data_IF_230942386835
#
_entry.id   IF_230942386835
#
_cell.length_a   1.000
_cell.length_b   1.000
_cell.length_c   1.000
_cell.angle_alpha   90.00
_cell.angle_beta   90.00
_cell.angle_gamma   90.00
#
_symmetry.space_group_name_H-M   'P 1'
#
loop_
_entity.id
_entity.type
_entity.pdbx_description
1 polymer ?
#
# COMPACT_ATOMS: atom_id res chain seq x y z
N UNK A 1 15.38 8.26 14.75
CA UNK A 1 13.77 8.36 14.59
C UNK A 1 14.11 7.13 13.24
N UNK A 2 14.83 7.09 12.52
CA UNK A 2 14.84 6.12 11.49
C UNK A 2 14.42 4.12 11.81
N UNK A 3 15.41 3.72 13.19
CA UNK A 3 15.14 2.77 13.33
C UNK A 3 13.54 2.37 14.43
N UNK A 4 13.10 3.57 14.73
CA UNK A 4 12.01 3.39 15.23
C UNK A 4 10.75 3.70 14.41
N UNK A 5 10.75 4.12 13.28
CA UNK A 5 10.07 4.06 12.16
C UNK A 5 10.13 2.11 11.75
N UNK A 6 11.06 1.75 11.82
CA UNK A 6 11.31 0.23 11.07
C UNK A 6 10.82 -0.68 12.00
N UNK A 7 10.57 -0.11 13.55
CA UNK A 7 9.47 -0.94 14.22
C UNK A 7 8.17 -0.45 14.27
N UNK A 8 7.95 0.43 13.67
CA UNK A 8 6.11 1.11 14.11
C UNK A 8 6.03 0.46 12.41
N UNK A 9 6.54 0.19 11.46
CA UNK A 9 6.52 -0.01 10.00
C UNK A 9 7.25 -1.28 9.54
N UNK A 10 7.52 -2.20 10.06
CA UNK A 10 8.80 -3.60 9.78
C UNK A 10 8.90 -3.72 8.27
N UNK A 11 9.72 -3.75 7.74
CA UNK A 11 10.39 -4.80 6.37
C UNK A 11 10.06 -6.15 6.50
N UNK A 12 9.32 -6.60 5.56
CA UNK A 12 9.22 -7.97 5.62
C UNK A 12 10.51 -8.42 3.92
N UNK A 13 10.88 -9.54 3.88
CA UNK A 13 11.62 -9.67 2.52
C UNK A 13 11.57 -10.95 2.67
N UNK A 14 12.32 -11.58 1.95
CA UNK A 14 12.54 -13.27 1.14
C UNK A 14 14.25 -13.11 0.45
N UNK A 15 14.51 -13.91 0.76
CA UNK A 15 15.93 -14.53 -0.11
C UNK A 15 15.77 -15.22 -1.14
N UNK A 16 16.12 -14.40 -2.58
CA UNK A 16 15.95 -15.15 -3.73
C UNK A 16 16.76 -16.46 -3.57
N UNK A 17 16.32 -17.56 -4.11
CA UNK A 17 17.61 -18.70 -4.22
C UNK A 17 18.89 -18.58 -5.54
N UNK A 18 20.12 -18.27 -4.67
CA UNK A 18 21.20 -17.96 -4.91
C UNK A 18 21.27 -16.20 -5.19
N UNK A 19 20.93 -15.68 -3.94
CA UNK A 19 21.22 -14.64 -4.12
C UNK A 19 21.70 -14.18 -2.58
N UNK A 20 22.24 -13.31 -2.80
CA UNK A 20 23.09 -12.81 -1.14
C UNK A 20 21.71 -11.66 -0.63
N UNK A 21 21.23 -10.84 -1.73
CA UNK A 21 20.31 -9.83 -1.36
C UNK A 21 18.85 -10.40 -1.01
N UNK A 22 18.42 -9.59 -0.07
CA UNK A 22 16.47 -9.68 0.26
C UNK A 22 16.12 -8.77 -0.46
N UNK A 23 15.08 -9.75 -1.27
CA UNK A 23 13.97 -9.01 -2.02
C UNK A 23 12.66 -8.69 -1.07
N UNK A 24 12.29 -7.05 -1.19
CA UNK A 24 11.38 -6.48 0.30
C UNK A 24 9.97 -7.51 -0.38
N UNK A 25 8.97 -7.04 0.27
CA UNK A 25 7.59 -7.87 -0.25
C UNK A 25 6.59 -6.94 0.79
N UNK A 26 7.00 -5.93 1.91
CA UNK A 26 6.40 -4.87 3.25
C UNK A 26 7.13 -4.20 3.40
N UNK A 27 6.62 -3.43 3.72
CA UNK A 27 7.77 -2.16 4.50
C UNK A 27 8.64 -1.09 3.73
N UNK A 28 7.67 -0.92 2.29
CA UNK A 28 8.47 -0.58 1.18
C UNK A 28 8.73 1.04 1.71
N UNK A 29 8.04 1.70 2.12
CA UNK A 29 7.87 3.43 2.74
C UNK A 29 9.31 3.37 3.43
N UNK A 30 9.60 2.32 4.58
CA UNK A 30 10.51 2.68 5.51
C UNK A 30 11.34 2.08 4.98
N UNK A 31 11.81 1.17 4.23
CA UNK A 31 12.86 0.57 3.15
C UNK A 31 13.82 2.00 2.70
N UNK A 32 12.43 3.08 1.95
CA UNK A 32 12.99 3.63 1.16
C UNK A 32 13.42 5.02 1.95
N UNK A 33 12.48 5.17 2.89
CA UNK A 33 13.45 6.19 3.98
C UNK A 33 14.74 5.87 4.12
N UNK A 34 14.97 4.52 4.89
CA UNK A 34 16.18 3.94 5.40
C UNK A 34 17.26 4.59 4.05
N UNK A 35 17.25 4.55 3.22
CA UNK A 35 17.95 4.58 1.98
C UNK A 35 18.08 5.72 1.65
N UNK A 36 17.12 6.76 2.17
CA UNK A 36 17.19 8.34 1.93
C UNK A 36 18.16 8.58 3.11
N UNK A 37 17.90 7.55 4.77
CA UNK A 37 19.09 8.52 5.39
C UNK A 37 20.40 7.69 5.57
N UNK A 38 21.00 6.40 4.66
CA UNK A 38 21.97 5.95 4.30
C UNK A 38 23.13 7.07 3.44
N UNK A 39 22.09 8.15 3.09
CA UNK A 39 22.66 9.25 2.45
C UNK A 39 23.27 10.23 3.22
N UNK A 40 23.00 10.12 4.47
CA UNK A 40 23.32 11.10 5.68
C UNK A 40 24.39 10.98 6.14
N UNK A 41 24.83 12.34 7.05
CA UNK A 41 26.13 11.60 7.70
C UNK A 41 26.09 10.65 8.77
N UNK A 42 25.05 10.31 9.20
CA UNK A 42 24.87 9.21 10.16
C UNK A 42 23.82 7.98 9.77
N UNK A 43 25.00 7.01 8.39
CA UNK A 43 24.76 5.79 8.40
C UNK A 43 24.12 4.89 9.34
N UNK A 44 22.89 4.42 8.74
CA UNK A 44 22.11 3.17 9.44
C UNK A 44 23.18 1.75 8.98
N UNK A 45 23.65 1.14 10.23
CA UNK A 45 24.48 0.06 10.37
C UNK A 45 23.62 -1.04 10.07
N UNK A 46 22.62 -1.07 10.74
CA UNK A 46 22.05 -2.42 10.99
C UNK A 46 20.44 -2.31 10.87
N UNK A 47 19.51 -2.62 10.29
CA UNK A 47 18.11 -2.84 10.71
C UNK A 47 17.31 -3.90 10.68
N UNK A 48 16.18 -4.39 11.67
CA UNK A 48 15.78 -5.38 11.61
C UNK A 48 14.66 -5.45 10.78
N UNK A 49 14.73 -6.87 9.82
CA UNK A 49 13.66 -7.27 8.88
C UNK A 49 12.79 -8.57 9.25
N UNK A 50 11.97 -8.99 8.91
CA UNK A 50 11.15 -9.92 9.17
C UNK A 50 11.68 -11.23 7.95
N UNK A 51 12.34 -12.09 7.86
CA UNK A 51 12.46 -12.46 6.98
C UNK A 51 11.78 -13.98 6.76
N UNK A 52 11.20 -14.32 5.49
CA UNK A 52 10.23 -15.38 5.15
C UNK A 52 11.28 -16.50 4.51
N UNK A 53 11.04 -17.46 5.14
CA UNK A 53 11.58 -19.05 4.60
C UNK A 53 11.70 -19.16 2.63
N UNK A 54 10.67 -18.48 2.35
CA UNK A 54 9.92 -19.02 1.09
C UNK A 54 9.54 -17.56 0.38
N UNK A 55 9.89 -17.01 -1.01
CA UNK A 55 9.07 -16.49 -1.63
C UNK A 55 7.35 -16.48 -1.71
N UNK A 56 6.93 -15.57 -1.46
CA UNK A 56 5.28 -15.60 -1.20
C UNK A 56 4.84 -15.69 -2.80
N UNK A 57 3.24 -16.23 -2.52
CA UNK A 57 2.90 -16.56 -4.04
C UNK A 57 2.88 -15.19 -4.66
N UNK A 58 2.92 -15.51 -5.91
CA UNK A 58 2.22 -14.09 -6.57
C UNK A 58 0.91 -13.26 -6.55
N UNK A 59 -0.01 -14.27 -6.45
CA UNK A 59 -1.37 -13.20 -5.71
C UNK A 59 -1.06 -12.29 -4.18
N UNK A 60 -0.40 -13.42 -3.57
CA UNK A 60 0.12 -13.00 -1.90
C UNK A 60 1.13 -11.64 -2.14
N UNK A 61 2.26 -12.08 -2.80
CA UNK A 61 3.18 -10.33 -3.61
C UNK A 61 1.94 -9.18 -3.75
N UNK A 62 1.17 -9.35 -4.46
CA UNK A 62 0.27 -8.45 -5.19
C UNK A 62 -0.60 -7.42 -3.91
N UNK A 63 -1.11 -8.72 -3.65
CA UNK A 63 -2.26 -8.26 -2.09
C UNK A 63 -1.21 -7.71 -1.03
N UNK A 64 0.05 -8.09 -0.79
CA UNK A 64 0.98 -7.33 0.27
C UNK A 64 1.03 -5.79 -0.47
N UNK A 65 1.23 -5.54 -1.83
CA UNK A 65 1.89 -4.48 -1.93
C UNK A 65 0.54 -3.04 -2.30
N UNK A 66 -0.52 -4.40 -2.94
CA UNK A 66 -1.85 -2.85 -2.85
C UNK A 66 -2.47 -2.81 -1.20
N UNK A 67 -2.24 -3.32 -0.30
CA UNK A 67 -2.14 -3.16 0.93
C UNK A 67 -1.57 -2.24 1.62
N UNK A 68 -0.36 -1.76 1.52
CA UNK A 68 0.59 -0.84 1.33
C UNK A 68 -0.14 -0.17 1.13
N UNK A 69 -0.19 0.31 -0.25
CA UNK A 69 -0.36 1.75 -1.12
C UNK A 69 -1.74 2.01 -0.95
N UNK A 70 -2.58 0.83 -0.79
CA UNK A 70 -4.09 1.61 0.16
C UNK A 70 -4.20 2.06 0.98
N UNK A 71 -3.18 1.61 2.66
CA UNK A 71 -3.36 2.08 3.95
C UNK A 71 -2.34 2.83 3.68
N UNK A 72 -1.22 3.68 2.87
CA UNK A 72 -0.65 4.65 3.44
C UNK A 72 -1.52 5.54 2.89
N UNK A 73 -2.36 5.48 1.33
CA UNK A 73 -2.92 6.79 0.89
C UNK A 73 -4.44 6.89 2.19
N UNK A 74 -4.93 5.45 2.47
CA UNK A 74 -6.05 5.84 3.41
C UNK A 74 -5.30 6.54 5.16
N UNK A 75 -4.18 6.45 5.48
CA UNK A 75 -4.01 6.69 6.84
C UNK A 75 -3.18 8.07 7.32
N UNK A 76 -1.99 8.05 6.04
CA UNK A 76 -1.02 9.15 6.05
C UNK A 76 -1.87 10.39 5.12
N UNK A 77 -3.07 10.27 4.53
CA UNK A 77 -4.07 11.14 4.02
C UNK A 77 -2.53 12.04 2.86
N UNK A 78 -2.48 11.21 1.96
CA UNK A 78 -1.10 12.06 1.28
C UNK A 78 -1.77 12.84 0.20
N UNK A 79 -2.91 12.76 0.09
CA UNK A 79 -4.26 13.70 -0.46
C UNK A 79 -5.09 13.80 0.17
N UNK A 80 -5.48 15.46 -0.16
CA UNK A 80 -7.19 15.68 0.64
C UNK A 80 -8.08 15.68 -0.28
N UNK A 81 -7.71 15.47 -1.80
CA UNK A 81 -8.80 15.74 -2.60
C UNK A 81 -9.45 13.84 -3.26
N UNK A 82 -10.54 13.90 -2.48
CA UNK A 82 -11.44 13.29 -2.64
C UNK A 82 -12.08 12.39 -4.05
N UNK A 83 -11.66 13.32 -5.21
CA UNK A 83 -11.48 12.65 -6.41
C UNK A 83 -10.44 11.71 -6.51
N UNK A 84 -8.82 12.34 -6.66
CA UNK A 84 -7.99 11.59 -6.57
C UNK A 84 -7.41 10.38 -5.55
N UNK A 85 -8.31 10.69 -4.02
CA UNK A 85 -8.45 9.24 -3.33
C UNK A 85 -9.30 8.20 -4.37
N UNK A 86 -10.64 8.38 -5.06
CA UNK A 86 -10.78 7.50 -5.65
C UNK A 86 -10.52 7.15 -7.27
N UNK A 87 -9.52 7.94 -7.72
CA UNK A 87 -8.98 7.71 -8.94
C UNK A 87 -7.68 6.42 -9.14
N UNK A 88 -6.77 6.89 -7.51
CA UNK A 88 -6.06 5.68 -7.31
C UNK A 88 -6.37 4.54 -6.99
N UNK A 89 -7.34 4.54 -5.71
CA UNK A 89 -8.03 3.29 -5.51
C UNK A 89 -8.63 2.41 -6.79
N UNK A 90 -9.22 3.01 -7.48
CA UNK A 90 -10.21 2.76 -8.64
C UNK A 90 -8.67 1.78 -9.64
N UNK A 91 -7.50 2.97 -9.93
CA UNK A 91 -6.22 2.24 -10.55
C UNK A 91 -5.51 0.90 -10.06
N UNK A 92 -5.63 1.12 -8.70
CA UNK A 92 -4.85 0.19 -8.19
C UNK A 92 -5.30 -1.33 -8.19
N UNK A 93 -7.31 -1.41 -7.75
CA UNK A 93 -7.85 -2.41 -7.95
C UNK A 93 -8.35 -2.86 -9.07
N UNK A 94 -7.76 -1.94 -10.73
CA UNK A 94 -7.76 -2.46 -11.98
C UNK A 94 -9.44 -2.67 -11.80
N UNK A 95 -9.94 -1.36 -11.30
CA UNK A 95 -11.79 -0.81 -11.16
C UNK A 95 -12.20 -0.43 -13.27
N UNK A 96 -11.75 -1.23 -13.90
CA UNK A 96 -12.49 -0.99 -15.28
C UNK A 96 -13.77 0.13 -15.15
N UNK A 97 -13.96 1.02 -15.84
CA UNK A 97 -14.99 2.24 -15.92
C UNK A 97 -16.63 1.41 -15.22
N UNK A 98 -16.68 0.15 -15.52
CA UNK A 98 -17.83 -1.08 -15.36
C UNK A 98 -17.42 -1.40 -14.04
N UNK A 99 -16.87 -1.54 -13.75
CA UNK A 99 -16.64 -2.68 -12.17
C UNK A 99 -16.55 -1.59 -10.75
N UNK A 100 -17.18 -2.26 -10.19
CA UNK A 100 -16.85 -1.59 -8.57
C UNK A 100 -16.08 -2.01 -7.72
N UNK A 101 -15.39 -1.19 -7.23
CA UNK A 101 -14.03 -1.59 -6.32
C UNK A 101 -14.83 -2.24 -5.16
N UNK A 102 -15.71 -2.19 -4.69
CA UNK A 102 -16.33 -2.73 -3.43
C UNK A 102 -16.94 -4.46 -4.39
N UNK A 103 -16.95 -5.01 -5.29
CA UNK A 103 -17.05 -6.05 -5.98
C UNK A 103 -15.46 -6.57 -6.39
N UNK A 104 -14.36 -6.24 -6.11
CA UNK A 104 -13.28 -6.44 -5.99
C UNK A 104 -12.53 -7.44 -5.02
N UNK A 105 -12.43 -8.66 -5.73
CA UNK A 105 -11.88 -9.80 -4.35
C UNK A 105 -10.91 -9.33 -3.73
N UNK A 106 -9.87 -8.75 -4.31
CA UNK A 106 -8.81 -8.32 -3.66
C UNK A 106 -9.02 -7.17 -2.39
N UNK A 107 -9.91 -6.42 -2.81
CA UNK A 107 -10.61 -5.51 -2.03
C UNK A 107 -10.72 -6.04 -0.89
N UNK A 108 -12.17 -6.89 -0.88
CA UNK A 108 -12.98 -7.60 -0.02
C UNK A 108 -11.94 -8.68 0.82
N UNK A 109 -10.59 -9.23 0.42
CA UNK A 109 -9.76 -9.39 1.24
C UNK A 109 -9.08 -8.64 2.21
N UNK A 110 -8.92 -7.33 1.83
CA UNK A 110 -8.42 -6.32 2.05
C UNK A 110 -8.60 -5.75 3.69
N UNK A 111 -9.78 -5.47 2.74
CA UNK A 111 -10.43 -4.61 4.06
C UNK A 111 -12.26 -5.51 3.93
N UNK A 112 -12.21 -6.30 4.65
CA UNK A 112 -13.43 -7.11 4.40
C UNK A 112 -14.69 -6.59 5.04
N UNK A 113 -14.53 -5.29 6.13
CA UNK A 113 -15.50 -4.44 6.28
C UNK A 113 -15.78 -3.26 6.23
N UNK A 114 -15.28 -2.66 4.90
CA UNK A 114 -15.72 -1.24 4.18
C UNK A 114 -16.73 -2.02 2.87
N UNK A 115 -17.06 -2.71 2.60
CA UNK A 115 -18.01 -3.12 1.82
C UNK A 115 -18.94 -2.10 0.95
N UNK A 116 -18.99 -1.19 0.89
CA UNK A 116 -19.67 0.02 0.56
C UNK A 116 -19.14 1.48 -0.02
N UNK A 117 -19.23 2.10 -0.70
CA UNK A 117 -18.47 3.59 -0.91
C UNK A 117 -19.12 4.14 0.30
N UNK A 118 -20.20 3.75 1.07
CA UNK A 118 -20.51 4.78 2.49
C UNK A 118 -19.90 4.74 3.57
N UNK A 119 -19.30 3.10 3.51
CA UNK A 119 -17.98 2.45 4.67
C UNK A 119 -16.64 2.90 4.57
N UNK A 120 -16.46 3.46 3.11
CA UNK A 120 -15.43 3.71 3.16
C UNK A 120 -15.30 5.22 3.22
N UNK A 121 -16.21 5.40 2.65
CA UNK A 121 -16.21 7.43 3.24
C UNK A 121 -16.72 7.80 4.50
N UNK A 122 -17.25 7.34 5.18
CA UNK A 122 -17.56 7.35 6.66
C UNK A 122 -16.34 6.77 7.21
N UNK A 123 -15.38 5.95 7.09
CA UNK A 123 -14.50 5.61 7.42
C UNK A 123 -12.90 6.61 7.11
N UNK A 124 -13.20 7.20 6.31
CA UNK A 124 -11.97 8.38 5.94
C UNK A 124 -12.37 10.11 6.49
N UNK A 125 -13.78 9.73 6.77
CA UNK A 125 -14.23 11.42 7.60
C UNK A 125 -14.73 12.50 6.26
N UNK A 126 -15.11 11.53 5.24
CA UNK A 126 -15.17 12.52 4.31
C UNK A 126 -16.70 12.30 2.67
N UNK A 127 -17.13 13.31 2.15
CA UNK A 127 -18.37 13.24 1.59
C UNK A 127 -18.37 11.98 0.58
N UNK A 128 -19.31 11.19 0.57
CA UNK A 128 -19.79 10.09 -0.58
C UNK A 128 -19.83 10.98 -1.74
N UNK A 129 -20.36 12.47 -1.81
CA UNK A 129 -20.73 12.84 -3.08
C UNK A 129 -19.52 13.55 -3.94
N UNK A 130 -18.81 13.66 -2.74
CA UNK A 130 -17.20 14.34 -3.83
C UNK A 130 -15.85 13.36 -3.75
N UNK A 131 -16.26 11.44 -3.60
CA UNK A 131 -15.64 10.65 -3.94
C UNK A 131 -16.18 10.20 -5.31
N UNK A 132 -15.87 10.50 -6.22
CA UNK A 132 -16.18 10.10 -7.50
C UNK A 132 -15.09 10.13 -8.42
N UNK A 133 -14.89 8.98 -9.29
CA UNK A 133 -13.19 9.46 -9.92
C UNK A 133 -13.83 9.80 -11.28
N UNK A 134 -12.45 10.76 -11.39
CA UNK A 134 -12.42 11.74 -12.70
C UNK A 134 -12.63 10.93 -13.59
N UNK A 135 -13.48 10.44 -15.01
CA UNK A 135 -13.97 9.75 -15.27
C UNK A 135 -12.54 9.67 -16.17
N UNK A 136 -11.73 8.46 -16.94
CA UNK A 136 -11.58 7.94 -17.82
C UNK A 136 -11.80 8.62 -19.02
N UNK A 137 -12.34 9.53 -19.48
CA UNK A 137 -12.60 10.24 -20.25
C UNK A 137 -11.71 9.35 -21.78
N UNK A 138 -12.47 8.60 -22.26
CA UNK A 138 -12.62 8.29 -24.16
C UNK A 138 -11.25 8.46 -24.83
N UNK A 139 -10.78 7.10 -25.14
CA UNK A 139 -9.78 7.29 -26.71
C UNK A 139 -8.35 7.86 -26.10
#
# INVERSE_FOLDING_TARGET
MAVLDSIQSPIMGYRPKGSEKVAVVAGIFTYHRLLQQQATSKPIAAVQIFLLDKAPKPDLRELLLLHELSRSLLRECFTHSTATIADYLHAWFDCRAESSLFGSDKWQQLFPQLRTKADLCGWLEISSKTFIPTRQGDK
#
